data_IF_996266147867
#
_entry.id   IF_996266147867
#
_cell.length_a   1.000
_cell.length_b   1.000
_cell.length_c   1.000
_cell.angle_alpha   90.00
_cell.angle_beta   90.00
_cell.angle_gamma   90.00
#
_symmetry.space_group_name_H-M   'P 1'
#
loop_
_entity.id
_entity.type
_entity.pdbx_description
1 polymer ?
#
# COMPACT_ATOMS: atom_id res chain seq x y z
N UNK A 1 -10.88 -10.41 -1.91
CA UNK A 1 -11.52 -9.45 -0.55
C UNK A 1 -10.64 -8.94 0.55
N UNK A 2 -10.28 -7.51 0.91
CA UNK A 2 -9.14 -6.85 1.54
C UNK A 2 -9.93 -6.85 2.86
N UNK A 3 -9.04 -7.78 4.20
CA UNK A 3 -9.77 -7.61 5.33
C UNK A 3 -8.83 -7.00 6.08
N UNK A 4 -7.83 -6.56 5.66
CA UNK A 4 -6.75 -5.73 6.87
C UNK A 4 -5.06 -6.14 6.41
N UNK A 5 -4.69 -5.57 6.51
CA UNK A 5 -3.27 -5.72 6.28
C UNK A 5 -2.32 -4.67 7.44
N UNK A 6 -0.82 -5.25 7.87
CA UNK A 6 -0.31 -4.56 8.73
C UNK A 6 1.05 -4.52 7.62
N UNK A 7 1.94 -3.14 8.07
CA UNK A 7 3.23 -2.86 7.25
C UNK A 7 4.43 -3.56 8.18
N UNK A 8 4.66 -4.61 7.11
CA UNK A 8 6.31 -5.17 7.89
C UNK A 8 7.72 -4.21 7.39
N UNK A 9 7.35 -3.30 7.92
CA UNK A 9 8.84 -2.33 7.62
C UNK A 9 10.42 -2.95 7.58
N UNK A 10 10.56 -3.88 8.01
CA UNK A 10 11.40 -4.45 7.94
C UNK A 10 11.50 -4.88 5.96
N UNK A 11 11.09 -5.51 5.82
CA UNK A 11 10.61 -6.07 4.47
C UNK A 11 9.83 -4.92 3.47
N UNK A 12 9.36 -3.70 3.66
CA UNK A 12 8.89 -2.75 3.36
C UNK A 12 7.70 -3.76 2.70
N UNK A 13 6.69 -4.54 3.11
CA UNK A 13 5.60 -5.16 2.28
C UNK A 13 4.09 -5.32 3.42
N UNK A 14 3.42 -5.69 2.63
CA UNK A 14 1.56 -5.29 3.44
C UNK A 14 1.64 -6.38 3.63
N UNK A 15 1.39 -7.05 5.02
CA UNK A 15 1.37 -8.40 5.23
C UNK A 15 -0.61 -8.65 5.71
N UNK A 16 -1.01 -8.81 4.94
CA UNK A 16 -2.48 -9.50 5.25
C UNK A 16 -2.91 -9.71 6.16
N UNK A 17 -3.98 -9.49 7.29
CA UNK A 17 -4.45 -9.98 8.37
C UNK A 17 -4.42 -11.50 8.25
N UNK A 18 -4.03 -12.54 9.43
CA UNK A 18 -4.42 -13.94 9.36
C UNK A 18 -6.23 -13.83 9.26
N UNK A 19 -6.88 -14.36 8.15
CA UNK A 19 -8.13 -14.98 7.74
C UNK A 19 -8.91 -15.53 9.18
N UNK A 20 -9.91 -15.07 9.54
CA UNK A 20 -10.13 -15.18 10.77
C UNK A 20 -10.85 -16.79 10.79
N UNK A 21 -10.96 -17.41 11.70
CA UNK A 21 -11.25 -19.16 11.81
C UNK A 21 -12.60 -19.49 11.12
N UNK A 22 -13.06 -20.07 10.65
CA UNK A 22 -14.43 -20.33 10.10
C UNK A 22 -15.01 -19.47 9.01
N UNK A 23 -13.98 -18.61 8.74
CA UNK A 23 -14.21 -17.41 7.55
C UNK A 23 -15.24 -16.22 8.26
N UNK A 24 -15.58 -16.25 9.49
CA UNK A 24 -16.27 -15.47 10.34
C UNK A 24 -16.13 -13.96 10.22
N UNK A 25 -16.16 -13.77 9.30
CA UNK A 25 -15.29 -11.85 8.74
C UNK A 25 -16.68 -10.87 10.09
N UNK A 26 -16.19 -10.99 10.98
CA UNK A 26 -17.14 -9.98 12.29
C UNK A 26 -16.32 -8.89 13.15
N UNK A 27 -16.97 -7.80 13.61
CA UNK A 27 -16.25 -7.16 14.73
C UNK A 27 -14.96 -6.00 13.78
N UNK A 28 -14.14 -5.36 14.79
CA UNK A 28 -13.15 -4.25 14.51
C UNK A 28 -12.14 -5.07 14.61
N UNK A 29 -10.95 -5.14 13.41
CA UNK A 29 -9.95 -4.93 13.87
C UNK A 29 -8.90 -4.02 13.67
N UNK A 30 -7.76 -3.96 14.49
CA UNK A 30 -6.81 -3.06 13.82
C UNK A 30 -5.63 -3.27 13.21
N UNK A 31 -5.30 -2.27 12.49
CA UNK A 31 -4.74 -2.37 11.28
C UNK A 31 -3.98 -0.95 11.15
N UNK A 32 -3.05 -0.94 10.35
CA UNK A 32 -1.40 -0.21 10.80
C UNK A 32 -2.00 0.73 10.04
N UNK A 33 -2.50 0.40 8.85
CA UNK A 33 -2.67 1.36 7.48
C UNK A 33 -4.33 1.01 6.81
N UNK A 34 -4.64 1.81 6.19
CA UNK A 34 -6.23 1.58 5.09
C UNK A 34 -5.98 2.42 3.80
N UNK A 35 -6.30 1.40 3.14
CA UNK A 35 -6.40 2.23 1.40
C UNK A 35 -8.34 3.33 1.71
N UNK A 36 -7.75 4.64 1.11
CA UNK A 36 -8.81 5.01 1.02
C UNK A 36 -10.23 5.07 0.50
N UNK A 37 -10.56 3.95 -0.01
CA UNK A 37 -12.03 3.46 -0.71
C UNK A 37 -12.69 2.28 1.00
N UNK A 38 -13.42 3.47 0.97
CA UNK A 38 -14.39 3.43 2.15
C UNK A 38 -14.10 3.64 3.68
N UNK A 39 -12.91 4.64 3.83
CA UNK A 39 -12.60 5.07 5.36
C UNK A 39 -13.14 6.43 5.83
N UNK A 40 -13.63 5.83 6.59
CA UNK A 40 -14.30 7.03 7.45
C UNK A 40 -13.47 7.25 8.39
N UNK A 41 -13.48 8.97 8.52
CA UNK A 41 -12.36 9.46 9.22
C UNK A 41 -13.67 10.62 9.90
N UNK A 42 -13.15 10.29 11.46
CA UNK A 42 -13.86 11.80 12.35
C UNK A 42 -13.31 12.89 11.79
N UNK A 43 -13.91 13.86 11.53
CA UNK A 43 -13.62 15.84 11.50
C UNK A 43 -12.76 16.02 12.38
N UNK A 44 -12.93 15.46 13.83
CA UNK A 44 -11.53 15.71 14.73
C UNK A 44 -10.51 15.57 14.27
N UNK A 45 -10.14 14.40 13.74
CA UNK A 45 -8.55 13.77 13.01
C UNK A 45 -7.92 14.62 12.46
N UNK A 46 -8.91 15.27 11.89
CA UNK A 46 -8.07 16.42 10.20
C UNK A 46 -7.94 17.39 11.32
N UNK A 47 -8.27 18.12 12.64
CA UNK A 47 -8.34 19.25 13.29
C UNK A 47 -6.68 19.08 14.17
N UNK A 48 -6.68 17.93 14.69
CA UNK A 48 -5.41 17.40 14.89
C UNK A 48 -3.95 17.06 14.25
N UNK A 49 -4.23 16.31 13.33
CA UNK A 49 -3.33 15.94 12.10
C UNK A 49 -3.02 16.20 11.17
N UNK A 50 -3.98 17.31 10.67
CA UNK A 50 -4.25 18.00 9.61
C UNK A 50 -4.55 16.78 8.48
N UNK A 51 -4.83 17.84 7.41
CA UNK A 51 -5.40 17.11 6.12
C UNK A 51 -4.44 15.87 5.22
N UNK A 52 -4.80 15.18 4.05
CA UNK A 52 -3.96 14.48 3.55
C UNK A 52 -2.78 15.55 2.97
N UNK A 53 -1.90 15.19 2.46
CA UNK A 53 -0.43 15.94 2.30
C UNK A 53 -0.68 15.06 0.33
N UNK A 54 -1.26 15.99 -0.35
CA UNK A 54 -1.31 15.69 -1.84
C UNK A 54 -0.06 16.63 -2.53
N UNK A 55 0.72 17.22 -1.31
CA UNK A 55 2.05 17.66 -2.39
C UNK A 55 3.23 16.93 -2.53
N UNK A 56 3.17 15.70 -0.99
CA UNK A 56 4.44 14.39 -1.46
C UNK A 56 3.72 13.62 -1.92
N UNK A 57 1.88 13.34 -1.73
CA UNK A 57 1.44 11.86 -2.71
C UNK A 57 0.33 12.49 -2.86
N UNK A 58 0.70 12.82 -4.50
CA UNK A 58 -0.44 13.21 -5.37
C UNK A 58 -1.33 12.19 -5.73
N UNK A 59 -1.01 10.87 -6.03
CA UNK A 59 -1.91 9.76 -6.51
C UNK A 59 -1.88 8.52 -5.61
N UNK A 60 -0.68 8.23 -4.84
CA UNK A 60 -0.36 7.14 -3.96
C UNK A 60 0.08 6.90 -2.69
N UNK A 61 -0.20 6.72 -1.80
CA UNK A 61 0.49 6.71 -0.49
C UNK A 61 -0.59 7.67 0.58
N UNK A 62 -1.20 8.84 0.13
CA UNK A 62 -1.65 9.67 0.61
C UNK A 62 -2.75 9.34 1.72
N UNK A 63 -3.39 8.20 1.78
CA UNK A 63 -4.42 7.55 2.95
C UNK A 63 -3.73 6.74 3.72
N UNK A 64 -2.75 6.05 3.52
CA UNK A 64 -1.67 5.34 3.90
C UNK A 64 -1.19 6.12 4.99
N UNK A 65 -0.15 7.12 4.16
CA UNK A 65 0.56 8.27 5.01
C UNK A 65 -0.30 8.62 5.93
N UNK A 66 -1.68 9.36 5.82
CA UNK A 66 -2.73 9.64 6.75
C UNK A 66 -3.02 8.71 8.27
N UNK A 67 -3.22 7.29 7.53
CA UNK A 67 -3.55 6.22 8.43
C UNK A 67 -2.62 6.26 9.23
N UNK A 68 -1.28 5.79 9.05
CA UNK A 68 0.04 6.10 10.03
C UNK A 68 0.10 6.95 10.77
N UNK A 69 -0.16 8.38 10.36
CA UNK A 69 0.02 9.64 10.94
C UNK A 69 -1.23 9.71 12.21
N UNK A 70 -2.50 9.15 11.64
CA UNK A 70 -3.43 8.70 12.80
C UNK A 70 -3.55 7.81 13.79
N UNK A 71 -2.89 6.75 13.34
CA UNK A 71 -2.33 5.98 14.73
C UNK A 71 -1.01 6.25 15.29
N UNK A 72 -0.26 7.13 14.84
CA UNK A 72 0.80 7.69 15.75
C UNK A 72 0.29 8.43 16.60
N UNK A 73 -0.94 9.26 16.43
CA UNK A 73 -1.35 10.32 16.96
C UNK A 73 -2.16 10.07 18.08
N UNK A 74 -2.45 8.26 17.98
CA UNK A 74 -3.08 7.59 19.35
C UNK A 74 -4.77 7.03 18.79
N UNK A 75 -5.25 7.62 17.30
CA UNK A 75 -6.22 7.26 16.74
C UNK A 75 -6.05 5.65 16.38
N UNK A 76 -6.74 4.59 16.93
CA UNK A 76 -6.57 3.08 16.40
C UNK A 76 -7.16 3.23 14.90
N UNK A 77 -6.75 2.64 13.98
CA UNK A 77 -6.95 2.01 12.85
C UNK A 77 -7.63 0.96 12.56
N UNK A 78 -8.97 1.33 11.93
CA UNK A 78 -9.61 -0.08 12.19
C UNK A 78 -10.49 -0.54 10.31
N UNK A 79 -10.18 -1.85 10.95
CA UNK A 79 -11.27 -2.40 9.81
C UNK A 79 -12.49 -3.05 10.11
N UNK A 80 -13.65 -2.28 9.52
CA UNK A 80 -14.79 -3.06 10.51
C UNK A 80 -15.17 -4.17 9.38
N UNK A 81 -15.43 -5.39 9.98
CA UNK A 81 -15.96 -6.41 8.83
C UNK A 81 -17.09 -7.00 8.39
N UNK A 82 -17.90 -5.94 9.30
CA UNK A 82 -19.81 -5.95 9.36
C UNK A 82 -19.84 -4.89 8.68
N UNK A 83 -19.20 -4.45 8.03
CA UNK A 83 -19.44 -3.42 6.88
C UNK A 83 -18.56 -3.53 5.64
N UNK A 84 -18.86 -4.45 5.25
CA UNK A 84 -18.05 -5.18 3.81
C UNK A 84 -18.15 -4.27 2.05
N UNK A 85 -17.11 -3.62 1.74
CA UNK A 85 -17.58 -2.81 0.36
C UNK A 85 -17.26 -3.79 -0.43
N UNK A 86 -18.27 -3.58 -1.60
CA UNK A 86 -17.83 -4.60 -2.42
C UNK A 86 -17.12 -3.33 -3.98
N UNK A 87 -15.91 -3.58 -4.48
CA UNK A 87 -15.07 -2.72 -5.19
C UNK A 87 -14.67 -3.38 -6.36
N UNK A 88 -15.12 -2.50 -7.72
CA UNK A 88 -14.68 -3.02 -9.16
C UNK A 88 -13.27 -3.02 -9.44
N UNK A 89 -12.34 -4.03 -9.53
CA UNK A 89 -11.14 -4.07 -9.28
C UNK A 89 -10.67 -3.90 -10.14
N UNK A 90 -11.54 -4.80 -11.56
CA UNK A 90 -10.94 -4.11 -12.91
C UNK A 90 -10.48 -2.77 -13.44
N UNK A 91 -11.07 -1.56 -13.14
CA UNK A 91 -10.96 -0.21 -12.75
C UNK A 91 -9.60 0.38 -12.12
N UNK A 92 -8.75 -0.22 -11.26
CA UNK A 92 -7.72 -0.13 -10.46
C UNK A 92 -6.52 0.13 -11.89
N UNK A 93 -5.89 1.63 -11.40
CA UNK A 93 -4.80 1.46 -12.57
C UNK A 93 -3.70 0.82 -12.26
N UNK A 94 -3.48 0.17 -11.56
CA UNK A 94 -2.13 -1.09 -11.07
C UNK A 94 -2.32 -2.22 -11.95
N UNK A 95 -3.75 -2.59 -12.18
CA UNK A 95 -3.70 -3.35 -13.15
C UNK A 95 -3.67 -3.71 -14.41
N UNK A 96 -3.74 -2.38 -14.85
CA UNK A 96 -3.21 -2.30 -16.38
C UNK A 96 -2.28 -1.88 -16.80
N UNK A 97 -0.80 -1.12 -16.05
CA UNK A 97 0.43 -1.57 -16.39
C UNK A 97 0.73 -2.49 -16.22
N UNK A 98 -0.04 -3.87 -15.65
CA UNK A 98 0.81 -4.66 -15.89
C UNK A 98 0.50 -5.89 -16.93
N UNK A 99 -0.62 -5.43 -17.74
CA UNK A 99 -1.46 -6.31 -18.74
C UNK A 99 -0.40 -5.95 -19.70
N UNK A 100 0.01 -5.08 -20.23
CA UNK A 100 1.45 -4.42 -21.44
C UNK A 100 2.70 -4.53 -20.90
N UNK A 101 3.59 -5.55 -20.59
CA UNK A 101 4.50 -5.05 -20.41
C UNK A 101 6.18 -4.68 -21.56
N UNK A 102 6.24 -3.66 -20.89
CA UNK A 102 7.71 -3.13 -21.91
C UNK A 102 8.66 -2.03 -21.01
N UNK A 103 9.63 -2.49 -21.99
CA UNK A 103 10.80 -1.09 -20.36
C UNK A 103 10.28 0.39 -21.07
N UNK A 104 9.11 0.46 -21.32
CA UNK A 104 8.57 1.56 -21.17
C UNK A 104 7.42 1.83 -20.04
N UNK A 105 6.47 0.92 -19.84
CA UNK A 105 5.81 0.62 -19.34
C UNK A 105 6.77 0.54 -17.64
N UNK A 106 8.03 -0.07 -17.91
CA UNK A 106 8.79 -0.13 -16.22
C UNK A 106 8.75 0.82 -15.95
N UNK A 107 9.57 1.95 -16.92
CA UNK A 107 9.88 3.09 -15.96
C UNK A 107 8.58 3.66 -16.21
N UNK A 108 7.75 4.10 -16.46
CA UNK A 108 6.02 4.84 -15.95
C UNK A 108 5.70 4.23 -14.86
N UNK A 109 5.95 2.57 -14.56
CA UNK A 109 6.06 2.22 -13.45
C UNK A 109 6.84 3.03 -11.77
N UNK A 110 7.93 2.93 -12.01
CA UNK A 110 8.70 3.58 -11.24
C UNK A 110 8.87 4.77 -11.08
N UNK A 111 8.32 5.90 -12.20
CA UNK A 111 8.95 7.33 -12.28
C UNK A 111 7.12 7.48 -12.28
N UNK A 112 6.09 6.89 -12.87
CA UNK A 112 4.52 7.90 -13.59
C UNK A 112 3.84 8.01 -12.46
N UNK A 113 3.09 8.98 -12.40
CA UNK A 113 2.30 9.63 -11.27
C UNK A 113 1.66 7.94 -10.77
N UNK A 114 0.82 7.47 -11.71
CA UNK A 114 0.25 6.24 -11.52
C UNK A 114 0.72 5.01 -11.45
N UNK A 115 2.49 5.09 -11.49
CA UNK A 115 2.93 4.03 -11.32
C UNK A 115 3.16 3.49 -9.85
N UNK A 116 2.48 2.27 -9.71
CA UNK A 116 2.77 1.75 -8.23
C UNK A 116 3.73 0.91 -7.57
N UNK A 117 4.69 1.39 -8.51
CA UNK A 117 6.47 1.00 -8.03
C UNK A 117 6.94 2.49 -7.72
N UNK A 118 6.16 3.80 -8.07
CA UNK A 118 6.92 4.90 -8.26
C UNK A 118 7.50 5.09 -6.59
N UNK A 119 9.33 5.17 -7.45
CA UNK A 119 10.24 5.43 -6.41
C UNK A 119 10.26 6.47 -5.19
N UNK A 120 9.84 7.60 -6.02
CA UNK A 120 9.83 8.77 -5.20
C UNK A 120 8.50 8.79 -4.28
N UNK A 121 7.56 8.33 -4.23
CA UNK A 121 6.29 8.11 -3.49
C UNK A 121 6.79 7.22 -2.52
N UNK A 122 7.50 6.10 -2.83
CA UNK A 122 7.82 5.20 -2.24
C UNK A 122 8.83 5.48 -0.78
N UNK A 123 9.85 6.19 -1.22
CA UNK A 123 11.50 6.49 -0.33
C UNK A 123 10.47 7.55 0.69
N UNK A 124 10.36 8.59 0.03
CA UNK A 124 9.13 9.78 0.91
C UNK A 124 8.28 8.86 1.97
N UNK A 125 7.28 8.11 1.64
CA UNK A 125 6.49 7.26 2.39
C UNK A 125 7.61 6.62 3.62
N UNK A 126 8.79 5.99 3.31
CA UNK A 126 9.59 5.06 3.98
C UNK A 126 10.66 6.28 5.28
N UNK A 127 10.29 7.07 4.36
CA UNK A 127 11.53 8.29 5.63
C UNK A 127 10.56 9.02 6.78
N UNK A 128 9.03 9.07 6.26
CA UNK A 128 8.06 10.26 6.82
C UNK A 128 7.53 9.02 7.91
N UNK A 129 7.38 7.83 7.39
CA UNK A 129 6.96 6.69 8.39
C UNK A 129 7.71 5.41 9.07
N UNK A 130 8.45 5.10 8.06
CA UNK A 130 8.91 3.98 8.92
C UNK A 130 9.70 4.38 10.03
N UNK A 131 9.71 3.34 10.91
CA UNK A 131 10.45 3.57 12.70
C UNK A 131 11.85 3.85 12.13
N UNK A 132 13.14 4.06 13.02
CA UNK A 132 14.22 4.53 12.88
C UNK A 132 15.07 3.21 12.43
N UNK A 133 14.80 2.19 13.63
CA UNK A 133 15.73 1.28 13.38
C UNK A 133 15.08 0.19 11.89
N UNK A 134 14.23 0.48 11.33
CA UNK A 134 13.69 -0.36 10.01
C UNK A 134 14.22 0.57 9.25
N UNK A 135 14.42 1.41 9.13
CA UNK A 135 14.59 2.55 7.80
C UNK A 135 15.19 2.32 6.62
N UNK A 136 16.74 1.63 7.48
CA UNK A 136 17.37 1.20 6.35
C UNK A 136 16.99 -0.23 5.62
N UNK A 137 16.84 -1.08 6.11
CA UNK A 137 16.32 -2.74 5.64
C UNK A 137 15.20 -1.95 4.71
N UNK A 138 14.04 -1.44 5.65
CA UNK A 138 12.67 -0.85 4.69
C UNK A 138 13.31 -0.25 3.18
N UNK A 139 14.17 0.80 3.11
CA UNK A 139 14.73 1.57 1.99
C UNK A 139 15.33 0.20 0.94
N UNK A 140 16.13 -1.01 1.69
CA UNK A 140 17.07 -1.78 0.12
C UNK A 140 16.23 -2.65 0.19
N UNK A 141 15.30 -3.19 1.07
CA UNK A 141 14.21 -4.46 0.63
C UNK A 141 13.51 -3.57 -0.67
N UNK A 142 12.63 -2.53 -0.61
CA UNK A 142 11.69 -2.02 -1.32
C UNK A 142 12.21 -1.58 -2.05
N UNK A 143 13.59 -0.74 -2.38
CA UNK A 143 13.98 -0.09 -3.59
C UNK A 143 14.54 -1.59 -4.55
N UNK A 144 14.73 -2.32 -3.79
CA UNK A 144 15.12 -4.00 -4.87
C UNK A 144 14.09 -4.71 -5.02
N UNK A 145 12.92 -4.46 -4.58
CA UNK A 145 11.38 -4.88 -4.99
C UNK A 145 10.88 -4.45 -6.09
N UNK A 146 11.32 -2.92 -6.22
CA UNK A 146 10.56 -2.29 -6.94
C UNK A 146 11.34 -2.04 -8.71
N UNK A 147 12.53 -2.31 -8.41
CA UNK A 147 13.85 -2.36 -9.02
C UNK A 147 13.49 -3.62 -10.26
N UNK A 148 14.09 -4.80 -9.01
CA UNK A 148 13.90 -6.23 -9.81
C UNK A 148 12.45 -6.96 -9.77
N UNK A 149 11.75 -6.65 -9.46
CA UNK A 149 10.13 -7.26 -8.95
C UNK A 149 9.43 -7.47 -10.59
N UNK A 150 9.51 -6.31 -11.43
CA UNK A 150 8.94 -5.96 -12.42
C UNK A 150 9.66 -6.76 -13.91
N UNK A 151 10.99 -6.75 -13.98
CA UNK A 151 11.71 -7.12 -14.74
C UNK A 151 12.14 -8.91 -14.54
N UNK A 152 11.85 -8.95 -12.69
CA UNK A 152 12.20 -10.52 -12.75
C UNK A 152 10.49 -11.51 -13.38
N UNK A 153 9.69 -10.74 -12.61
CA UNK A 153 8.09 -10.86 -12.79
C UNK A 153 7.92 -11.33 -14.47
N UNK A 154 8.38 -10.34 -15.67
CA UNK A 154 8.14 -10.49 -16.51
C UNK A 154 9.23 -11.53 -17.51
N UNK A 155 10.45 -11.67 -16.66
CA UNK A 155 11.49 -12.83 -17.19
C UNK A 155 10.85 -14.21 -17.48
N UNK A 156 10.37 -14.21 -16.33
CA UNK A 156 9.31 -15.11 -15.41
C UNK A 156 8.68 -15.92 -16.40
N UNK A 157 7.34 -14.69 -16.66
CA UNK A 157 6.62 -15.15 -18.12
C UNK A 157 6.69 -15.71 -19.12
N UNK A 158 7.75 -14.74 -19.65
CA UNK A 158 8.33 -15.51 -21.23
C UNK A 158 8.87 -16.39 -21.29
N UNK A 159 9.66 -17.18 -20.47
CA UNK A 159 9.77 -18.68 -20.03
C UNK A 159 8.38 -19.56 -19.71
N UNK A 160 7.57 -18.91 -19.75
CA UNK A 160 6.26 -19.98 -19.42
C UNK A 160 6.29 -20.87 -17.98
N UNK A 161 7.05 -20.03 -16.86
CA UNK A 161 7.26 -20.48 -15.76
C UNK A 161 6.08 -19.00 -15.31
N UNK A 162 4.13 -19.77 -14.71
CA UNK A 162 3.76 -18.73 -14.30
C UNK A 162 4.28 -18.65 -12.94
N UNK A 163 4.52 -17.47 -12.15
CA UNK A 163 4.23 -17.31 -10.51
C UNK A 163 3.17 -17.98 -10.06
N UNK A 164 3.20 -18.89 -8.97
CA UNK A 164 1.94 -19.31 -8.17
C UNK A 164 1.85 -17.89 -7.37
#
# INVERSE_FOLDING_TARGET
VHWGERIAWPTASFIPLPRPPGDRFEGLHEVTHFPGRGLLIPASVFFQIGLFDDRAFRHYAADYDFTVRAARAGHPVLCNYDAPLRIREKESGGTALMRHRSWRHYGEHLTGLKGAGNLRVFVRFALRNCPSPWLLPCLACGLAKRLVGYPAHWLLESLGRRPS
#
